data_IF_820853523270
#
_entry.id   IF_820853523270
#
_cell.length_a   1.000
_cell.length_b   1.000
_cell.length_c   1.000
_cell.angle_alpha   90.00
_cell.angle_beta   90.00
_cell.angle_gamma   90.00
#
_symmetry.space_group_name_H-M   'P 1'
#
loop_
_entity.id
_entity.type
_entity.pdbx_description
1 polymer ?
#
# COMPACT_ATOMS: atom_id res chain seq x y z
N UNK A 1 32.24 -17.89 20.43
CA UNK A 1 31.30 -19.10 19.60
C UNK A 1 30.22 -18.85 19.07
N UNK A 2 30.90 -18.24 17.83
CA UNK A 2 29.39 -17.75 17.32
C UNK A 2 28.60 -18.68 16.04
N UNK A 3 27.54 -18.57 16.81
CA UNK A 3 26.27 -19.45 15.49
C UNK A 3 25.82 -18.51 14.91
N UNK A 4 26.75 -18.45 13.50
CA UNK A 4 25.90 -17.86 12.55
C UNK A 4 25.01 -19.10 12.09
N UNK A 5 23.74 -18.37 11.94
CA UNK A 5 22.68 -19.83 11.38
C UNK A 5 22.55 -19.19 9.53
N UNK A 6 23.49 -20.42 8.42
CA UNK A 6 23.42 -19.86 7.34
C UNK A 6 21.90 -20.41 7.46
N UNK A 7 21.38 -19.04 6.84
CA UNK A 7 19.51 -19.15 5.76
C UNK A 7 20.47 -19.93 4.57
N UNK A 8 19.88 -21.09 4.43
CA UNK A 8 19.53 -21.45 2.98
C UNK A 8 18.69 -21.09 2.03
N UNK A 9 18.89 -20.23 1.48
CA UNK A 9 17.88 -20.22 0.25
C UNK A 9 17.90 -21.56 -0.61
N UNK A 10 16.53 -21.77 -0.68
CA UNK A 10 16.34 -23.14 -1.48
C UNK A 10 15.76 -22.64 -2.94
N UNK A 11 17.05 -22.79 -3.32
CA UNK A 11 16.54 -23.05 -5.00
C UNK A 11 14.94 -22.88 -5.25
N UNK A 12 14.52 -22.16 -5.57
CA UNK A 12 13.13 -22.06 -6.18
C UNK A 12 13.05 -23.03 -7.18
N UNK A 13 12.61 -24.17 -6.86
CA UNK A 13 12.37 -25.07 -7.93
C UNK A 13 11.51 -24.51 -8.87
N UNK A 14 11.54 -24.64 -10.22
CA UNK A 14 10.86 -24.21 -11.77
C UNK A 14 9.84 -24.69 -11.34
N UNK A 15 8.59 -23.99 -11.00
CA UNK A 15 7.55 -24.78 -10.42
C UNK A 15 6.82 -25.23 -12.11
N UNK A 16 6.60 -26.68 -11.94
CA UNK A 16 5.94 -27.74 -13.11
C UNK A 16 4.85 -26.73 -13.79
N UNK A 17 4.92 -26.34 -14.85
CA UNK A 17 3.78 -25.20 -15.33
C UNK A 17 3.33 -25.84 -16.52
N UNK A 18 1.73 -26.44 -15.59
CA UNK A 18 1.01 -27.35 -16.00
C UNK A 18 0.21 -26.22 -17.20
N UNK A 19 0.31 -26.55 -18.13
CA UNK A 19 -0.41 -25.71 -19.35
C UNK A 19 -1.43 -25.09 -19.03
N UNK A 20 -2.62 -25.67 -18.72
CA UNK A 20 -3.52 -24.69 -17.95
C UNK A 20 -3.47 -23.38 -17.04
N UNK A 21 -2.33 -22.97 -16.59
CA UNK A 21 -1.86 -22.19 -15.96
C UNK A 21 -1.15 -20.88 -17.19
N UNK A 22 -1.18 -21.36 -18.06
CA UNK A 22 -0.70 -20.36 -19.04
C UNK A 22 -1.76 -20.51 -20.13
N UNK A 23 -2.88 -20.75 -20.46
CA UNK A 23 -4.12 -20.70 -21.10
C UNK A 23 -4.52 -18.88 -20.55
N UNK A 24 -4.97 -18.33 -21.50
CA UNK A 24 -4.89 -16.95 -21.81
C UNK A 24 -7.04 -16.96 -22.40
N UNK A 25 -7.21 -15.44 -22.09
CA UNK A 25 -8.25 -15.68 -23.23
C UNK A 25 -8.04 -15.65 -24.86
N UNK A 26 -7.12 -14.85 -24.65
CA UNK A 26 -7.24 -15.07 -26.12
C UNK A 26 -6.88 -17.01 -26.94
N UNK A 27 -6.33 -17.49 -26.13
CA UNK A 27 -6.03 -18.85 -26.64
C UNK A 27 -7.59 -19.42 -26.30
N UNK A 28 -8.81 -19.12 -25.39
CA UNK A 28 -10.23 -19.91 -25.59
C UNK A 28 -11.04 -19.26 -26.75
N UNK A 29 -10.67 -17.78 -27.20
CA UNK A 29 -11.28 -17.14 -28.40
C UNK A 29 -10.54 -18.26 -29.71
N UNK A 30 -9.50 -18.17 -29.73
CA UNK A 30 -9.01 -19.26 -30.87
C UNK A 30 -9.41 -20.66 -31.16
N UNK A 31 -10.16 -21.57 -29.86
CA UNK A 31 -10.23 -22.51 -29.78
C UNK A 31 -11.55 -22.42 -30.53
N UNK A 32 -12.34 -21.33 -29.53
CA UNK A 32 -13.92 -21.10 -30.14
C UNK A 32 -13.96 -20.90 -31.20
N UNK A 33 -13.18 -20.28 -32.51
CA UNK A 33 -13.27 -20.15 -33.80
C UNK A 33 -13.05 -21.37 -34.47
N UNK A 34 -11.50 -22.32 -34.15
CA UNK A 34 -11.83 -23.47 -34.56
C UNK A 34 -13.04 -24.15 -34.16
N UNK A 35 -13.32 -24.52 -33.01
CA UNK A 35 -14.61 -25.11 -32.82
C UNK A 35 -16.21 -24.52 -33.69
N UNK A 36 -16.13 -23.57 -33.68
CA UNK A 36 -17.29 -22.75 -34.44
C UNK A 36 -17.20 -23.63 -36.00
N UNK A 37 -15.79 -23.16 -36.49
CA UNK A 37 -15.64 -23.41 -37.99
C UNK A 37 -15.81 -25.13 -37.93
N UNK A 38 -15.96 -25.99 -37.11
CA UNK A 38 -15.94 -27.48 -37.25
C UNK A 38 -17.35 -27.96 -37.32
N UNK A 39 -18.40 -27.27 -36.41
CA UNK A 39 -19.58 -26.57 -36.51
C UNK A 39 -20.18 -26.27 -37.72
N UNK A 40 -19.60 -25.73 -38.49
CA UNK A 40 -20.12 -24.86 -39.57
C UNK A 40 -20.09 -26.12 -40.75
N UNK A 41 -19.05 -26.87 -41.05
CA UNK A 41 -19.08 -27.93 -41.93
C UNK A 41 -19.84 -28.75 -41.85
N UNK A 42 -20.29 -29.25 -40.06
CA UNK A 42 -21.19 -30.10 -39.42
C UNK A 42 -22.39 -30.00 -39.61
N UNK A 43 -23.20 -28.61 -39.78
CA UNK A 43 -24.33 -28.21 -39.86
C UNK A 43 -24.69 -28.27 -41.70
N UNK A 44 -23.66 -28.00 -42.02
CA UNK A 44 -23.75 -27.90 -43.51
C UNK A 44 -24.24 -29.21 -44.22
N UNK A 45 -23.55 -30.58 -43.53
CA UNK A 45 -23.46 -31.70 -43.76
C UNK A 45 -24.98 -32.44 -42.96
N UNK A 46 -25.69 -32.26 -42.20
CA UNK A 46 -26.08 -32.94 -41.49
C UNK A 46 -28.22 -32.34 -40.89
N UNK A 47 -27.77 -30.83 -41.21
CA UNK A 47 -28.71 -29.59 -40.49
C UNK A 47 -28.58 -29.57 -39.52
N UNK A 48 -29.40 -28.19 -39.23
CA UNK A 48 -28.82 -27.47 -37.96
C UNK A 48 -30.05 -27.87 -36.67
N UNK A 49 -30.48 -28.93 -36.92
CA UNK A 49 -31.66 -29.60 -35.72
C UNK A 49 -30.78 -30.28 -34.80
N UNK A 50 -29.82 -31.47 -35.50
CA UNK A 50 -28.86 -32.19 -34.90
C UNK A 50 -28.01 -31.70 -33.78
N UNK A 51 -27.70 -30.48 -33.93
CA UNK A 51 -26.80 -29.72 -32.87
C UNK A 51 -27.43 -28.73 -32.29
N UNK A 52 -28.69 -28.18 -31.79
CA UNK A 52 -29.00 -27.20 -31.23
C UNK A 52 -28.72 -27.34 -29.67
N UNK A 53 -29.15 -28.54 -29.28
CA UNK A 53 -28.58 -29.00 -27.97
C UNK A 53 -27.70 -29.03 -27.62
N UNK A 54 -26.13 -29.53 -28.74
CA UNK A 54 -24.73 -29.34 -27.99
C UNK A 54 -24.30 -28.07 -28.43
N UNK A 55 -24.75 -27.40 -28.76
CA UNK A 55 -23.76 -26.13 -29.30
C UNK A 55 -23.93 -25.11 -27.71
N UNK A 56 -25.41 -25.71 -27.16
CA UNK A 56 -25.73 -24.18 -25.73
C UNK A 56 -24.53 -25.33 -24.81
N UNK A 57 -23.90 -26.04 -24.67
CA UNK A 57 -23.21 -26.93 -23.77
C UNK A 57 -21.77 -26.61 -24.20
N UNK A 58 -21.38 -26.59 -25.08
CA UNK A 58 -20.04 -25.87 -25.69
C UNK A 58 -19.74 -24.48 -25.74
N UNK A 59 -20.64 -23.71 -25.53
CA UNK A 59 -20.75 -22.30 -25.60
C UNK A 59 -20.93 -22.13 -24.03
N UNK A 60 -21.30 -22.69 -22.79
CA UNK A 60 -21.31 -22.94 -21.70
C UNK A 60 -19.85 -23.19 -20.88
N UNK A 61 -19.49 -24.46 -21.73
CA UNK A 61 -18.15 -24.94 -21.39
C UNK A 61 -16.79 -23.93 -21.89
N UNK A 62 -16.95 -23.27 -22.91
CA UNK A 62 -16.16 -22.29 -23.30
C UNK A 62 -16.34 -20.93 -22.28
N UNK A 63 -17.42 -20.56 -21.88
CA UNK A 63 -17.63 -19.70 -20.68
C UNK A 63 -16.67 -19.52 -19.69
N UNK A 64 -17.28 -20.94 -19.22
CA UNK A 64 -16.61 -21.03 -17.87
C UNK A 64 -14.81 -21.38 -17.74
N UNK A 65 -14.21 -21.90 -19.51
CA UNK A 65 -13.10 -21.33 -19.57
C UNK A 65 -12.51 -20.22 -20.05
N UNK A 66 -13.38 -19.18 -20.24
CA UNK A 66 -13.28 -17.68 -20.71
C UNK A 66 -12.80 -17.55 -18.71
N UNK A 67 -13.93 -17.91 -18.23
CA UNK A 67 -14.00 -16.98 -16.79
C UNK A 67 -12.39 -17.72 -16.32
N UNK A 68 -12.36 -18.85 -15.96
CA UNK A 68 -10.90 -19.75 -15.43
C UNK A 68 -9.63 -18.98 -16.19
N UNK A 69 -9.88 -18.26 -17.15
CA UNK A 69 -8.45 -17.68 -17.78
C UNK A 69 -8.22 -16.69 -17.25
N UNK A 70 -9.46 -15.68 -17.09
CA UNK A 70 -9.41 -14.74 -16.56
C UNK A 70 -8.55 -14.60 -15.10
N UNK A 71 -9.94 -15.52 -14.32
CA UNK A 71 -9.10 -15.36 -13.13
C UNK A 71 -7.38 -16.04 -12.56
N UNK A 72 -6.69 -16.53 -13.82
CA UNK A 72 -5.57 -17.15 -13.79
C UNK A 72 -4.46 -15.77 -14.30
N UNK A 73 -5.72 -15.44 -15.09
CA UNK A 73 -4.50 -14.18 -15.71
C UNK A 73 -4.23 -12.84 -14.50
N UNK A 74 -5.38 -13.04 -13.42
CA UNK A 74 -5.35 -11.81 -12.49
C UNK A 74 -4.56 -12.38 -11.52
N UNK A 75 -4.46 -14.09 -11.28
CA UNK A 75 -3.73 -14.67 -10.21
C UNK A 75 -2.25 -14.28 -10.72
N UNK A 76 -1.81 -14.54 -11.58
CA UNK A 76 -0.52 -14.34 -11.92
C UNK A 76 0.28 -12.81 -12.25
N UNK A 77 -0.66 -12.15 -12.25
CA UNK A 77 -0.15 -11.10 -12.24
C UNK A 77 -0.16 -10.37 -10.66
N UNK A 78 -1.01 -11.27 -10.28
CA UNK A 78 -0.47 -11.12 -8.61
C UNK A 78 0.69 -11.54 -8.23
N UNK A 79 0.58 -13.08 -8.39
CA UNK A 79 1.98 -13.46 -8.38
C UNK A 79 3.49 -12.76 -8.80
N UNK A 80 3.56 -12.33 -10.16
CA UNK A 80 4.86 -11.30 -11.03
C UNK A 80 4.42 -10.25 -9.68
N UNK A 81 3.49 -9.35 -9.30
CA UNK A 81 3.64 -8.43 -8.29
C UNK A 81 4.20 -8.60 -6.61
N UNK A 82 3.96 -9.64 -6.20
CA UNK A 82 4.41 -10.11 -5.17
C UNK A 82 5.96 -10.79 -5.21
N UNK A 83 6.18 -11.44 -6.07
CA UNK A 83 7.29 -11.80 -6.94
C UNK A 83 8.48 -10.16 -6.42
N UNK A 84 7.60 -9.17 -7.79
CA UNK A 84 8.46 -8.27 -7.45
C UNK A 84 8.88 -7.46 -6.18
N UNK A 85 7.53 -7.63 -5.44
CA UNK A 85 7.88 -6.48 -3.86
C UNK A 85 9.02 -7.33 -2.65
N UNK A 86 9.04 -8.90 -2.72
CA UNK A 86 9.94 -9.83 -2.40
C UNK A 86 11.31 -9.18 -2.85
N UNK A 87 11.66 -9.68 -4.18
CA UNK A 87 12.78 -8.96 -4.84
C UNK A 87 13.47 -7.81 -4.10
N UNK A 88 12.06 -7.05 -3.85
CA UNK A 88 12.77 -5.49 -3.63
C UNK A 88 12.98 -5.37 -1.96
N UNK A 89 12.21 -6.11 -0.95
CA UNK A 89 12.79 -6.44 -0.05
C UNK A 89 13.99 -7.05 0.49
N UNK A 90 14.37 -8.65 -0.09
CA UNK A 90 15.52 -9.06 -0.59
C UNK A 90 16.76 -7.70 -0.78
N UNK A 91 16.42 -7.35 -1.75
CA UNK A 91 17.87 -6.13 -2.00
C UNK A 91 17.48 -5.31 -0.72
N UNK A 92 16.60 -4.39 -0.54
CA UNK A 92 16.70 -3.79 0.76
C UNK A 92 17.41 -4.23 2.10
N UNK A 93 16.98 -5.83 2.58
CA UNK A 93 18.06 -6.24 3.72
C UNK A 93 19.20 -6.46 3.01
N UNK A 94 19.54 -7.12 2.34
CA UNK A 94 21.02 -7.18 1.68
C UNK A 94 21.77 -6.02 1.54
N UNK A 95 20.94 -4.70 1.44
CA UNK A 95 21.75 -3.39 1.23
C UNK A 95 21.84 -2.69 3.12
N UNK A 96 20.62 -3.23 3.86
CA UNK A 96 20.80 -3.19 5.47
C UNK A 96 22.30 -3.77 5.56
N UNK A 97 22.00 -5.09 5.58
CA UNK A 97 23.37 -5.86 5.61
C UNK A 97 24.89 -4.97 5.80
N UNK A 98 24.63 -5.11 3.95
CA UNK A 98 25.89 -4.21 3.53
C UNK A 98 26.42 -2.78 4.98
N UNK A 99 25.20 -2.07 4.65
CA UNK A 99 25.52 -0.50 5.28
C UNK A 99 25.58 -1.05 6.77
N UNK A 100 25.44 -2.05 7.90
CA UNK A 100 25.82 -2.45 8.93
C UNK A 100 27.21 -2.91 9.01
N UNK A 101 27.52 -3.99 7.92
CA UNK A 101 29.21 -4.24 7.78
C UNK A 101 30.25 -2.91 7.72
N UNK A 102 29.57 -2.25 7.31
CA UNK A 102 30.28 -1.00 6.68
C UNK A 102 30.33 0.33 8.17
N UNK A 103 29.32 0.36 8.69
CA UNK A 103 29.22 1.22 10.14
C UNK A 103 30.27 0.52 11.28
N UNK A 104 30.09 -1.19 10.96
CA UNK A 104 30.78 -1.93 12.07
C UNK A 104 32.53 -1.61 11.51
N UNK A 105 33.10 -1.74 10.11
CA UNK A 105 33.99 -1.38 10.05
C UNK A 105 34.80 0.33 9.99
N UNK A 106 33.56 1.05 9.94
CA UNK A 106 34.33 2.13 9.98
C UNK A 106 34.12 2.53 11.76
N UNK A 107 33.67 1.46 12.88
CA UNK A 107 33.30 1.89 13.98
C UNK A 107 35.01 1.47 14.49
N UNK A 108 35.27 0.27 14.12
CA UNK A 108 36.47 -0.21 14.46
C UNK A 108 37.55 0.63 14.26
N UNK A 109 37.69 1.41 12.70
CA UNK A 109 39.15 2.31 12.15
C UNK A 109 39.03 3.13 13.38
N UNK A 110 37.56 3.84 13.33
CA UNK A 110 37.74 5.26 14.71
C UNK A 110 38.05 4.53 16.06
N UNK A 111 37.82 3.64 16.36
CA UNK A 111 38.51 3.43 17.71
C UNK A 111 39.90 2.66 17.35
N UNK A 112 40.73 2.01 16.43
CA UNK A 112 42.00 2.44 16.57
C UNK A 112 43.13 3.61 16.50
N UNK A 113 42.27 4.26 15.38
CA UNK A 113 42.60 6.13 15.65
C UNK A 113 42.61 6.27 16.95
N UNK A 114 41.43 6.25 17.88
CA UNK A 114 41.48 6.84 19.43
C UNK A 114 42.84 5.94 20.17
N UNK A 115 42.53 4.83 20.15
CA UNK A 115 43.46 4.49 20.76
C UNK A 115 45.11 4.92 20.33
N UNK A 116 45.13 4.89 19.23
CA UNK A 116 46.88 5.35 18.51
C UNK A 116 47.21 6.62 19.52
N UNK A 117 45.63 8.04 18.97
CA UNK A 117 46.02 9.23 19.83
C UNK A 117 46.28 9.51 21.28
N UNK A 118 45.58 8.00 22.49
CA UNK A 118 45.54 7.94 23.63
C UNK A 118 47.25 7.16 23.67
N UNK A 119 47.93 6.53 22.76
CA UNK A 119 49.03 6.06 23.16
C UNK A 119 50.39 7.11 23.08
N UNK A 120 50.29 7.82 21.47
CA UNK A 120 50.87 9.45 21.73
C UNK A 120 50.77 10.48 22.35
N UNK A 121 49.56 10.57 22.73
CA UNK A 121 49.29 11.62 24.56
C UNK A 121 50.27 11.49 25.60
N UNK A 122 49.99 9.65 25.98
CA UNK A 122 50.96 9.34 26.82
C UNK A 122 52.22 9.27 26.66
N UNK A 123 52.82 9.17 25.58
CA UNK A 123 54.09 9.57 25.08
C UNK A 123 54.35 10.66 25.27
N UNK A 124 53.71 11.67 25.01
CA UNK A 124 53.94 13.16 25.05
C UNK A 124 54.06 13.30 26.52
N UNK A 125 53.08 13.25 27.49
CA UNK A 125 53.02 13.17 28.73
C UNK A 125 54.38 12.91 29.92
N UNK A 126 55.05 11.58 29.17
CA UNK A 126 55.78 10.69 29.71
C UNK A 126 57.11 11.48 29.25
N UNK A 127 57.31 12.45 28.41
CA UNK A 127 58.31 12.81 27.58
C UNK A 127 58.31 14.16 28.54
N UNK A 128 57.73 14.87 28.65
CA UNK A 128 57.34 15.84 29.62
C UNK A 128 57.59 15.74 30.97
N UNK A 129 56.86 14.54 31.44
CA UNK A 129 57.34 14.26 32.86
C UNK A 129 59.08 14.04 32.89
N UNK A 130 59.62 13.01 32.16
CA UNK A 130 60.83 13.00 32.24
C UNK A 130 61.80 14.26 32.05
N UNK A 131 61.41 15.24 31.14
CA UNK A 131 61.86 16.65 31.58
C UNK A 131 61.93 17.63 32.78
N UNK A 132 60.97 17.51 33.38
CA UNK A 132 60.08 17.58 34.20
C UNK A 132 61.14 17.21 35.77
N UNK A 133 60.89 16.14 35.62
CA UNK A 133 62.03 15.65 36.72
C UNK A 133 63.53 15.62 36.53
N UNK A 134 64.35 15.73 35.18
CA UNK A 134 65.64 16.02 34.81
C UNK A 134 65.65 17.71 35.33
N UNK A 135 64.62 18.57 35.08
CA UNK A 135 65.14 20.03 35.45
C UNK A 135 65.06 20.06 36.65
N UNK A 136 63.84 19.44 37.68
CA UNK A 136 63.87 19.57 39.11
C UNK A 136 65.60 18.88 39.91
N UNK A 137 66.09 17.50 38.83
CA UNK A 137 67.07 17.05 39.49
C UNK A 137 68.24 18.67 39.91
N UNK A 138 68.12 18.63 38.00
CA UNK A 138 68.99 20.33 37.62
C UNK A 138 68.72 21.58 38.41
N UNK A 139 68.23 22.06 39.35
CA UNK A 139 67.56 22.72 40.23
C UNK A 139 67.98 22.43 41.16
N UNK A 140 67.54 21.18 41.76
CA UNK A 140 68.15 20.53 42.79
C UNK A 140 70.26 20.33 43.14
N UNK A 141 70.76 20.25 41.85
CA UNK A 141 72.41 19.95 42.20
C UNK A 141 72.73 21.72 42.01
N UNK A 142 71.90 22.17 41.59
CA UNK A 142 72.35 23.88 40.99
C UNK A 142 72.35 24.59 41.95
N UNK A 143 72.59 24.09 43.34
CA UNK A 143 72.51 25.06 44.59
C UNK A 143 73.91 25.29 44.67
N UNK A 144 75.02 23.97 44.07
CA UNK A 144 76.44 24.09 44.49
C UNK A 144 77.39 24.03 43.56
N UNK A 145 77.74 25.63 42.80
CA UNK A 145 79.21 26.09 42.24
C UNK A 145 79.18 27.69 42.29
N UNK A 146 79.53 27.88 43.25
CA UNK A 146 80.16 28.88 43.66
C UNK A 146 81.92 28.94 43.31
N UNK A 147 82.63 29.59 42.58
CA UNK A 147 83.98 29.72 42.56
C UNK A 147 84.50 28.38 40.94
N UNK A 148 84.93 29.15 40.12
CA UNK A 148 86.23 30.32 40.55
C UNK A 148 86.38 30.90 39.06
N UNK A 149 86.90 32.21 39.62
CA UNK A 149 87.60 33.55 38.66
C UNK A 149 88.93 32.98 38.52
N UNK A 150 89.49 32.83 36.81
CA UNK A 150 90.67 32.84 36.70
C UNK A 150 90.74 32.24 35.31
N UNK A 151 90.76 32.90 33.99
CA UNK A 151 91.35 32.71 32.81
C UNK A 151 90.48 33.57 32.25
N UNK A 152 90.56 34.47 31.73
CA UNK A 152 89.94 35.87 30.95
C UNK A 152 89.51 35.43 29.17
N UNK A 153 90.40 34.28 28.95
CA UNK A 153 90.15 33.60 27.63
C UNK A 153 89.32 32.58 27.19
N UNK A 154 89.53 31.66 28.21
CA UNK A 154 88.81 31.00 28.65
C UNK A 154 86.91 30.75 28.73
N UNK A 155 86.84 32.04 29.13
CA UNK A 155 85.25 32.33 30.15
C UNK A 155 85.26 32.94 28.68
N UNK A 156 86.04 33.91 27.76
CA UNK A 156 85.00 34.34 26.29
C UNK A 156 84.88 33.41 25.38
N UNK A 157 85.50 32.51 25.45
CA UNK A 157 85.18 31.16 24.40
C UNK A 157 83.89 30.82 24.94
N UNK A 158 83.46 30.03 26.32
CA UNK A 158 82.82 29.96 26.80
C UNK A 158 80.94 30.53 26.80
N UNK A 159 81.03 31.85 26.64
CA UNK A 159 80.24 32.62 26.58
C UNK A 159 79.96 33.01 24.93
N UNK A 160 80.94 32.82 24.38
CA UNK A 160 80.95 32.58 22.75
C UNK A 160 80.11 31.59 21.83
N UNK A 161 80.63 30.31 22.68
CA UNK A 161 79.62 28.87 22.54
C UNK A 161 78.57 28.92 23.21
N UNK A 162 78.08 29.18 23.92
CA UNK A 162 76.84 29.75 24.86
C UNK A 162 75.33 30.08 23.75
N UNK A 163 76.13 31.73 23.15
CA UNK A 163 75.87 32.48 22.45
C UNK A 163 75.26 31.55 20.79
N UNK A 164 76.36 30.93 20.21
CA UNK A 164 76.58 30.39 19.10
C UNK A 164 74.95 28.97 19.69
N UNK A 165 74.88 28.74 20.89
CA UNK A 165 73.87 27.45 21.20
C UNK A 165 72.38 28.10 20.65
N UNK A 166 72.49 29.40 21.94
CA UNK A 166 71.38 30.07 21.83
C UNK A 166 70.74 30.57 20.66
N UNK A 167 71.52 30.96 19.43
CA UNK A 167 71.57 31.53 18.30
C UNK A 167 70.90 30.16 17.49
N UNK A 168 71.48 28.91 17.70
CA UNK A 168 70.61 27.53 16.96
C UNK A 168 69.92 27.26 17.26
N UNK A 169 69.48 27.35 18.70
CA UNK A 169 68.13 27.26 19.16
C UNK A 169 66.97 28.07 19.09
N UNK A 170 67.18 29.65 18.76
CA UNK A 170 66.74 30.48 18.30
C UNK A 170 65.74 30.24 17.19
N UNK A 171 66.93 29.80 16.02
CA UNK A 171 66.79 29.47 14.70
C UNK A 171 65.47 28.15 14.55
N UNK A 172 66.19 27.10 15.12
CA UNK A 172 65.52 26.38 15.36
C UNK A 172 63.83 25.86 15.91
N UNK A 173 63.65 27.01 16.86
CA UNK A 173 62.51 27.66 17.49
C UNK A 173 61.64 28.47 16.13
N UNK A 174 62.67 29.14 15.70
CA UNK A 174 61.75 29.63 14.67
C UNK A 174 60.97 29.20 13.36
N UNK A 175 61.41 27.39 13.11
CA UNK A 175 61.33 26.99 12.06
C UNK A 175 60.50 26.19 12.37
N UNK A 176 60.04 25.40 13.90
CA UNK A 176 59.04 25.26 14.33
C UNK A 176 58.03 26.09 14.45
N UNK A 177 58.10 27.07 14.70
CA UNK A 177 56.77 28.43 14.70
C UNK A 177 56.20 28.57 13.44
N UNK A 178 57.39 28.24 12.24
CA UNK A 178 56.78 28.22 10.93
C UNK A 178 56.20 26.82 10.27
N UNK A 179 56.56 25.92 10.81
CA UNK A 179 55.99 24.67 10.71
C UNK A 179 54.35 25.05 11.42
N UNK A 180 54.45 25.01 12.76
CA UNK A 180 52.98 25.47 13.41
C UNK A 180 52.25 26.30 12.47
N UNK A 181 52.54 27.79 12.10
CA UNK A 181 51.80 28.27 11.35
C UNK A 181 51.27 27.15 9.99
N UNK A 182 52.16 26.45 9.23
CA UNK A 182 51.80 26.14 8.23
C UNK A 182 50.78 24.50 8.49
N UNK A 183 51.28 24.06 9.29
CA UNK A 183 49.76 23.40 10.18
C UNK A 183 48.60 24.23 10.63
N UNK A 184 48.63 24.89 11.40
CA UNK A 184 47.28 25.26 11.86
C UNK A 184 46.55 26.43 10.45
N UNK A 185 47.34 26.82 9.19
CA UNK A 185 46.38 26.96 8.43
C UNK A 185 46.15 25.81 7.58
N UNK A 186 46.65 24.93 7.42
CA UNK A 186 46.10 23.21 6.76
C UNK A 186 44.74 22.99 7.43
N UNK A 187 44.76 22.64 9.29
CA UNK A 187 44.12 23.12 10.02
C UNK A 187 42.93 23.91 9.61
N UNK A 188 43.19 24.99 9.69
CA UNK A 188 42.11 26.21 9.15
C UNK A 188 41.26 25.68 7.89
N UNK A 189 41.82 25.73 6.86
CA UNK A 189 41.47 25.03 5.45
C UNK A 189 40.42 23.82 5.55
N UNK A 190 40.82 22.93 6.35
CA UNK A 190 39.92 22.02 6.59
C UNK A 190 38.94 21.85 7.42
N UNK A 191 38.95 22.44 8.69
CA UNK A 191 37.50 23.15 9.10
C UNK A 191 36.79 24.51 8.07
N UNK A 192 37.49 24.71 7.99
CA UNK A 192 36.39 25.39 6.31
C UNK A 192 35.71 24.41 5.62
N UNK A 193 36.73 23.50 4.73
CA UNK A 193 35.90 22.33 4.42
C UNK A 193 35.08 21.72 5.12
N UNK A 194 35.03 21.15 6.00
CA UNK A 194 33.91 20.75 6.80
C UNK A 194 32.96 21.53 7.25
N UNK A 195 32.71 22.81 7.40
CA UNK A 195 32.20 23.69 7.13
C UNK A 195 30.70 23.53 6.03
N UNK A 196 31.47 23.47 5.29
CA UNK A 196 30.69 23.80 3.89
C UNK A 196 30.05 22.39 3.54
N UNK A 197 30.85 21.47 3.96
CA UNK A 197 30.32 20.17 3.56
C UNK A 197 28.74 19.70 4.90
N UNK A 198 29.04 20.44 5.59
CA UNK A 198 28.23 20.59 7.42
C UNK A 198 26.90 21.43 6.39
N UNK A 199 27.07 22.74 5.80
CA UNK A 199 25.83 23.58 5.50
C UNK A 199 25.13 22.89 4.17
N UNK A 200 26.07 21.74 3.20
CA UNK A 200 25.51 21.49 2.52
C UNK A 200 24.43 19.90 2.61
N UNK A 201 24.86 19.11 3.78
CA UNK A 201 23.93 18.23 4.78
C UNK A 201 22.45 19.29 5.16
N UNK A 202 22.73 20.18 5.81
CA UNK A 202 21.83 21.08 5.70
C UNK A 202 20.89 21.10 4.94
N UNK A 203 21.55 21.66 3.90
CA UNK A 203 20.08 22.41 3.00
C UNK A 203 19.95 20.90 1.93
N UNK A 204 20.54 19.94 1.98
CA UNK A 204 19.62 18.09 1.66
C UNK A 204 18.47 17.96 2.34
N UNK A 205 19.35 18.31 4.02
CA UNK A 205 18.09 17.41 4.97
C UNK A 205 16.44 18.21 4.56
N UNK A 206 17.08 19.57 4.66
CA UNK A 206 15.75 20.57 4.70
C UNK A 206 15.01 20.12 3.34
N UNK A 207 15.24 19.78 2.30
CA UNK A 207 14.81 19.47 1.01
C UNK A 207 14.34 18.10 1.22
N UNK A 208 14.93 17.41 1.53
CA UNK A 208 13.95 15.75 1.83
C UNK A 208 12.81 16.08 3.31
N UNK A 209 12.92 16.91 4.23
CA UNK A 209 11.72 17.12 4.59
C UNK A 209 10.67 17.80 4.24
N UNK A 210 11.18 18.56 3.12
CA UNK A 210 10.07 19.48 2.57
C UNK A 210 9.25 18.01 1.58
N UNK A 211 10.47 17.03 0.76
CA UNK A 211 9.70 16.46 -0.17
C UNK A 211 8.68 15.36 0.67
N UNK A 212 9.22 14.95 1.69
CA UNK A 212 8.26 14.09 2.62
C UNK A 212 7.17 14.58 3.13
N UNK A 213 7.21 15.95 3.55
CA UNK A 213 5.96 16.36 3.73
C UNK A 213 4.90 17.02 2.59
N UNK A 214 5.87 16.69 1.29
CA UNK A 214 4.61 16.52 -0.45
C UNK A 214 4.19 15.65 -0.25
N UNK A 215 5.02 14.44 -0.45
CA UNK A 215 4.61 12.91 -0.18
C UNK A 215 3.84 12.72 1.00
N UNK A 216 4.20 13.11 2.22
CA UNK A 216 2.84 12.79 3.09
C UNK A 216 1.17 13.38 2.66
N UNK A 217 1.16 14.56 2.27
CA UNK A 217 0.34 15.74 2.06
C UNK A 217 -0.88 14.38 0.46
N UNK A 218 0.21 14.48 -0.31
CA UNK A 218 -0.61 13.63 -1.82
C UNK A 218 -0.81 11.84 -1.05
N UNK A 219 -0.33 11.38 -0.01
CA UNK A 219 -0.77 10.12 0.48
C UNK A 219 -2.35 10.12 0.82
N UNK A 220 -2.14 11.31 1.81
CA UNK A 220 -3.31 11.55 2.54
C UNK A 220 -4.87 11.86 1.09
N UNK A 221 -4.27 12.87 0.58
CA UNK A 221 -5.16 13.11 -0.48
C UNK A 221 -5.90 11.62 -0.96
N UNK A 222 -4.83 10.78 -1.77
CA UNK A 222 -4.97 9.85 -2.48
C UNK A 222 -6.03 8.38 -1.92
N UNK A 223 -5.87 8.59 -0.36
CA UNK A 223 -6.62 7.55 0.42
C UNK A 223 -8.22 8.26 0.68
N UNK A 224 -8.50 9.64 0.87
CA UNK A 224 -9.56 10.36 1.07
C UNK A 224 -10.12 10.07 -0.68
N UNK A 225 -9.52 10.37 -1.68
CA UNK A 225 -10.12 9.97 -3.06
C UNK A 225 -10.50 8.58 -2.85
N UNK A 226 -9.47 7.28 -2.74
CA UNK A 226 -9.89 5.79 -2.75
C UNK A 226 -10.85 5.89 -1.88
N UNK A 227 -11.49 6.52 -0.64
CA UNK A 227 -12.29 5.76 0.22
C UNK A 227 -13.64 6.68 -0.71
N UNK A 228 -13.58 7.56 -1.54
CA UNK A 228 -14.91 8.71 -1.97
C UNK A 228 -15.22 7.33 -2.99
N UNK A 229 -14.25 6.77 -3.74
CA UNK A 229 -14.50 5.69 -5.27
C UNK A 229 -15.14 4.71 -3.89
N UNK A 230 -14.52 4.07 -3.16
CA UNK A 230 -15.19 2.79 -2.46
C UNK A 230 -16.48 2.88 -2.19
N UNK A 231 -17.02 4.07 -1.69
CA UNK A 231 -18.46 4.64 -1.35
C UNK A 231 -19.49 4.55 -2.92
N UNK A 232 -18.63 5.74 -3.57
CA UNK A 232 -19.62 5.33 -4.98
C UNK A 232 -19.47 4.37 -5.55
N UNK A 233 -18.58 3.15 -5.10
CA UNK A 233 -19.25 2.16 -5.68
C UNK A 233 -19.74 1.14 -5.08
N UNK A 234 -20.18 0.75 -3.63
CA UNK A 234 -20.72 0.74 -2.93
C UNK A 234 -22.62 1.23 -3.24
N UNK A 235 -22.22 2.47 -3.19
CA UNK A 235 -23.79 3.09 -3.90
C UNK A 235 -23.95 2.15 -5.33
N UNK A 236 -23.48 2.31 -5.92
CA UNK A 236 -23.42 1.33 -7.69
C UNK A 236 -23.69 -0.08 -7.22
N UNK A 237 -23.37 -0.89 -6.05
CA UNK A 237 -23.82 -2.29 -6.08
C UNK A 237 -24.85 -2.51 -5.16
N UNK A 238 -25.45 -1.31 -4.60
CA UNK A 238 -26.77 -1.17 -4.02
C UNK A 238 -27.59 -0.59 -4.82
N UNK A 239 -27.54 0.24 -5.93
CA UNK A 239 -28.65 0.28 -6.98
C UNK A 239 -28.92 -0.83 -7.58
N UNK A 240 -27.28 -1.24 -8.24
CA UNK A 240 -27.71 -2.29 -9.45
C UNK A 240 -28.25 -3.40 -8.51
N UNK A 241 -28.55 -4.07 -7.23
CA UNK A 241 -29.23 -4.93 -6.45
C UNK A 241 -30.45 -4.50 -6.51
N UNK A 242 -30.92 -3.28 -5.96
CA UNK A 242 -32.20 -2.84 -5.71
C UNK A 242 -33.03 -2.98 -7.67
N UNK A 243 -32.68 -2.42 -8.80
CA UNK A 243 -32.44 -3.00 -9.92
C UNK A 243 -33.09 -4.54 -10.16
N UNK A 244 -31.99 -5.00 -9.94
CA UNK A 244 -32.59 -6.94 -10.19
C UNK A 244 -33.56 -6.92 -9.22
N UNK A 245 -33.80 -6.97 -8.06
CA UNK A 245 -34.82 -7.04 -7.23
C UNK A 245 -36.46 -6.34 -7.99
N UNK A 246 -36.79 -5.27 -8.00
CA UNK A 246 -37.44 -4.92 -9.57
C UNK A 246 -37.63 -5.75 -10.26
N UNK A 247 -36.47 -6.15 -11.12
CA UNK A 247 -36.80 -7.09 -12.35
C UNK A 247 -36.99 -8.37 -12.31
N UNK A 248 -36.95 -8.43 -10.89
CA UNK A 248 -36.82 -9.88 -10.49
C UNK A 248 -38.56 -10.22 -10.17
N UNK A 249 -39.23 -9.00 -9.85
CA UNK A 249 -40.90 -8.75 -9.30
C UNK A 249 -41.56 -8.76 -10.66
N UNK A 250 -41.21 -7.56 -11.43
CA UNK A 250 -42.15 -7.21 -12.49
C UNK A 250 -41.61 -8.78 -13.39
N UNK A 251 -40.67 -9.22 -13.46
CA UNK A 251 -40.33 -10.77 -14.24
C UNK A 251 -41.45 -11.59 -13.76
N UNK A 252 -41.67 -11.43 -12.35
CA UNK A 252 -42.58 -12.72 -11.83
C UNK A 252 -44.16 -12.27 -11.78
N UNK A 253 -44.57 -11.18 -11.72
CA UNK A 253 -45.64 -10.42 -13.06
C UNK A 253 -46.40 -10.78 -13.72
N UNK A 254 -45.32 -10.24 -15.05
CA UNK A 254 -45.27 -11.02 -16.05
C UNK A 254 -45.80 -12.17 -16.21
N UNK A 255 -44.84 -12.73 -15.50
CA UNK A 255 -45.57 -14.38 -15.61
C UNK A 255 -46.79 -14.71 -15.14
N UNK A 256 -47.05 -14.26 -14.55
CA UNK A 256 -48.44 -14.74 -13.52
C UNK A 256 -49.43 -14.23 -14.31
N UNK A 257 -49.66 -12.53 -14.72
CA UNK A 257 -50.48 -12.35 -16.14
C UNK A 257 -50.74 -13.10 -17.17
N UNK A 258 -49.42 -13.87 -17.48
CA UNK A 258 -49.53 -14.80 -18.64
C UNK A 258 -49.67 -15.78 -18.43
N UNK A 259 -49.76 -16.68 -17.26
CA UNK A 259 -50.83 -17.61 -16.43
C UNK A 259 -52.58 -17.05 -16.71
N UNK A 260 -52.49 -15.95 -16.11
CA UNK A 260 -53.59 -15.58 -15.98
C UNK A 260 -54.35 -15.66 -17.38
N UNK A 261 -54.11 -14.81 -18.56
CA UNK A 261 -54.13 -14.96 -20.23
C UNK A 261 -54.91 -16.24 -20.58
N UNK A 262 -53.59 -17.38 -20.44
CA UNK A 262 -54.03 -18.58 -20.29
C UNK A 262 -54.94 -19.30 -20.08
N UNK A 263 -55.14 -19.13 -18.88
CA UNK A 263 -56.41 -19.33 -17.86
C UNK A 263 -57.72 -18.74 -18.93
N UNK A 264 -57.60 -18.02 -18.83
CA UNK A 264 -59.20 -17.05 -19.38
C UNK A 264 -59.22 -17.74 -20.92
N UNK A 265 -58.30 -17.56 -21.71
CA UNK A 265 -58.51 -18.27 -23.21
C UNK A 265 -59.07 -19.88 -23.05
N UNK A 266 -58.46 -20.78 -22.40
CA UNK A 266 -58.81 -21.85 -21.90
C UNK A 266 -60.16 -22.06 -21.43
N UNK A 267 -60.45 -21.21 -20.19
CA UNK A 267 -62.18 -21.11 -19.74
C UNK A 267 -63.19 -20.31 -20.81
N UNK A 268 -62.64 -19.41 -21.57
CA UNK A 268 -63.59 -19.25 -22.84
C UNK A 268 -63.49 -20.44 -23.96
N UNK A 269 -62.48 -20.65 -24.07
CA UNK A 269 -62.56 -21.96 -24.90
C UNK A 269 -63.36 -23.20 -24.72
N UNK A 270 -63.55 -23.59 -23.14
CA UNK A 270 -64.36 -24.51 -22.74
C UNK A 270 -65.86 -24.13 -22.77
N UNK A 271 -65.85 -22.77 -22.50
CA UNK A 271 -67.35 -22.00 -22.59
C UNK A 271 -67.97 -22.38 -23.88
N UNK A 272 -67.33 -21.85 -24.69
CA UNK A 272 -67.70 -22.34 -26.49
C UNK A 272 -67.78 -23.70 -26.57
N UNK A 273 -67.46 -24.59 -26.28
CA UNK A 273 -67.30 -25.89 -26.48
C UNK A 273 -68.63 -26.43 -25.47
N UNK A 274 -68.95 -25.71 -24.56
CA UNK A 274 -70.05 -26.35 -24.06
C UNK A 274 -71.11 -25.96 -24.26
N UNK A 275 -71.78 -24.88 -24.99
CA UNK A 275 -72.60 -24.32 -25.58
C UNK A 275 -73.36 -23.43 -24.95
N UNK A 276 -72.37 -22.77 -23.65
CA UNK A 276 -72.70 -21.56 -23.26
C UNK A 276 -71.90 -20.37 -23.43
N UNK A 277 -72.50 -19.52 -23.79
CA UNK A 277 -71.94 -18.29 -23.90
C UNK A 277 -71.12 -17.53 -22.81
N UNK A 278 -69.47 -17.75 -22.98
CA UNK A 278 -68.89 -16.97 -22.14
C UNK A 278 -70.18 -15.90 -21.34
N UNK A 279 -70.32 -15.48 -19.77
CA UNK A 279 -70.95 -14.19 -19.41
C UNK A 279 -70.51 -12.98 -19.74
N UNK A 280 -71.07 -12.68 -20.74
CA UNK A 280 -70.57 -10.95 -21.38
C UNK A 280 -71.60 -10.14 -20.51
N UNK A 281 -71.11 -9.40 -19.70
CA UNK A 281 -71.42 -8.35 -19.34
C UNK A 281 -71.70 -7.35 -20.35
N UNK A 282 -73.18 -6.83 -20.19
CA UNK A 282 -72.97 -6.22 -21.20
C UNK A 282 -72.62 -4.49 -20.71
N UNK A 283 -72.13 -3.47 -21.58
CA UNK A 283 -71.66 -1.94 -21.11
C UNK A 283 -72.57 -1.64 -20.24
N UNK A 284 -73.84 -1.64 -20.07
CA UNK A 284 -74.74 -1.46 -19.04
C UNK A 284 -74.07 -2.01 -17.57
N UNK A 285 -74.79 -3.42 -17.59
CA UNK A 285 -74.39 -3.96 -16.49
C UNK A 285 -72.26 -3.64 -16.09
N UNK A 286 -71.43 -3.76 -16.60
CA UNK A 286 -69.92 -2.81 -16.52
C UNK A 286 -70.29 -1.32 -15.44
N UNK A 287 -70.96 -0.52 -16.22
CA UNK A 287 -71.26 0.71 -15.51
C UNK A 287 -71.85 0.41 -14.24
N UNK A 288 -72.69 -0.10 -14.45
CA UNK A 288 -73.38 -0.38 -13.23
C UNK A 288 -72.88 -0.84 -11.80
N UNK A 289 -71.87 -2.41 -12.26
CA UNK A 289 -70.53 -2.61 -10.85
C UNK A 289 -70.09 -1.42 -10.82
N UNK A 290 -69.58 -0.78 -12.05
CA UNK A 290 -68.44 0.33 -11.26
C UNK A 290 -68.93 1.27 -10.64
N UNK A 291 -69.98 1.86 -10.80
CA UNK A 291 -70.33 2.59 -10.17
C UNK A 291 -71.00 2.12 -8.58
N UNK A 292 -71.43 0.97 -8.26
CA UNK A 292 -71.43 0.43 -7.35
C UNK A 292 -69.73 0.20 -6.13
N UNK A 293 -69.11 -0.68 -7.67
CA UNK A 293 -67.99 -0.75 -6.49
C UNK A 293 -67.69 0.61 -5.98
N UNK A 294 -67.27 1.78 -7.11
CA UNK A 294 -66.87 3.25 -6.49
C UNK A 294 -67.94 3.47 -5.38
N UNK A 295 -68.90 3.63 -5.41
CA UNK A 295 -69.91 3.78 -4.33
C UNK A 295 -69.20 3.14 -2.75
N UNK A 296 -68.72 1.67 -3.16
CA UNK A 296 -68.54 0.43 -1.97
C UNK A 296 -67.08 0.94 -1.58
N UNK A 297 -66.19 2.06 -2.56
CA UNK A 297 -64.71 2.02 -2.56
C UNK A 297 -65.14 3.44 -1.19
N UNK A 298 -66.05 4.51 -1.80
CA UNK A 298 -66.36 5.92 -0.58
C UNK A 298 -66.74 5.28 0.81
N UNK A 299 -67.97 4.33 0.69
CA UNK A 299 -68.04 3.75 2.10
C UNK A 299 -66.93 2.84 2.87
N UNK A 300 -66.34 1.64 2.26
CA UNK A 300 -65.20 1.81 2.94
C UNK A 300 -64.26 2.48 3.34
N UNK A 301 -63.82 3.69 2.59
CA UNK A 301 -62.78 4.56 3.23
C UNK A 301 -63.30 5.49 4.30
N UNK A 302 -64.61 6.04 4.36
CA UNK A 302 -65.86 6.05 5.39
C UNK A 302 -65.28 5.34 6.53
N UNK A 303 -65.69 4.22 6.39
CA UNK A 303 -65.52 2.95 7.33
C UNK A 303 -64.49 2.62 7.98
N UNK A 304 -63.66 2.89 7.35
CA UNK A 304 -61.63 2.91 7.80
C UNK A 304 -61.54 3.95 8.63
N UNK A 305 -61.70 5.41 7.90
CA UNK A 305 -61.54 6.61 8.70
C UNK A 305 -62.52 6.61 10.32
N UNK A 306 -63.51 6.06 10.23
CA UNK A 306 -64.23 5.99 11.47
C UNK A 306 -63.80 5.06 12.48
N UNK A 307 -63.09 3.72 12.10
CA UNK A 307 -62.33 3.06 12.94
C UNK A 307 -61.21 3.17 13.06
N UNK A 308 -60.44 3.80 12.52
CA UNK A 308 -59.61 4.70 12.57
C UNK A 308 -59.70 5.67 14.02
N UNK A 309 -60.92 6.71 13.46
CA UNK A 309 -61.65 7.56 14.44
C UNK A 309 -61.93 6.79 16.05
N UNK A 310 -62.43 5.61 16.01
CA UNK A 310 -63.05 4.76 17.47
C UNK A 310 -61.17 3.88 17.73
N UNK A 311 -60.10 4.04 17.33
CA UNK A 311 -58.84 2.76 17.65
C UNK A 311 -57.66 4.93 18.35
N UNK A 312 -58.26 5.32 17.34
CA UNK A 312 -57.55 7.25 18.24
C UNK A 312 -58.46 7.27 19.64
N UNK A 313 -59.66 7.30 19.30
CA UNK A 313 -60.52 7.37 20.28
C UNK A 313 -60.88 6.24 21.67
N UNK A 314 -60.35 5.46 21.71
CA UNK A 314 -60.23 4.64 23.01
C UNK A 314 -58.84 4.25 23.77
N UNK A 315 -59.37 5.00 25.15
CA UNK A 315 -58.60 5.18 26.02
C UNK A 315 -58.35 4.15 26.55
N UNK A 316 -57.62 3.20 26.17
CA UNK A 316 -56.82 2.17 27.25
C UNK A 316 -57.33 0.85 26.52
N UNK A 317 -56.30 0.44 26.31
CA UNK A 317 -56.29 -1.17 25.99
C UNK A 317 -54.70 -1.48 25.27
N UNK A 318 -53.70 -1.77 26.01
CA UNK A 318 -52.51 -2.85 25.47
C UNK A 318 -53.11 -3.81 25.31
N UNK A 319 -52.79 -4.27 24.23
CA UNK A 319 -52.63 -5.85 24.22
C UNK A 319 -51.84 -6.01 22.90
N UNK A 320 -50.37 -6.51 23.09
CA UNK A 320 -49.05 -7.02 22.38
C UNK A 320 -49.74 -7.77 21.27
N UNK A 321 -49.75 -7.52 19.84
CA UNK A 321 -49.55 -8.77 19.18
C UNK A 321 -48.52 -8.20 18.03
N UNK A 322 -47.08 -8.50 17.98
CA UNK A 322 -46.54 -9.07 17.22
C UNK A 322 -46.51 -8.63 15.54
N UNK A 323 -46.38 -8.20 15.19
CA UNK A 323 -46.17 -8.05 13.45
C UNK A 323 -45.42 -7.05 13.22
N UNK A 324 -43.96 -7.74 11.82
CA UNK A 324 -42.98 -7.05 11.28
C UNK A 324 -43.25 -5.73 10.87
N UNK A 325 -42.52 -4.79 10.27
CA UNK A 325 -41.71 -3.78 9.60
C UNK A 325 -42.95 -3.81 8.44
N UNK A 326 -43.17 -2.46 8.20
CA UNK A 326 -43.95 -2.61 7.20
C UNK A 326 -42.79 -2.01 5.98
N UNK A 327 -42.94 -2.81 4.76
CA UNK A 327 -42.43 -2.46 3.45
C UNK A 327 -42.97 -1.14 3.00
N UNK A 328 -42.42 -0.40 2.64
CA UNK A 328 -42.40 0.97 1.75
C UNK A 328 -43.50 0.58 0.50
N UNK A 329 -44.62 0.61 0.20
CA UNK A 329 -45.84 0.37 -1.06
C UNK A 329 -45.13 1.69 -1.73
N UNK A 330 -45.46 1.42 -2.98
CA UNK A 330 -45.53 2.02 -4.02
C UNK A 330 -46.41 3.34 -4.12
N UNK A 331 -45.03 4.56 -4.73
CA UNK A 331 -45.88 5.77 -4.96
C UNK A 331 -46.98 5.25 -6.32
N UNK A 332 -48.17 5.77 -6.14
CA UNK A 332 -48.72 6.16 -7.36
C UNK A 332 -48.58 7.25 -7.94
N UNK A 333 -48.25 7.12 -9.50
CA UNK A 333 -47.81 8.23 -10.56
C UNK A 333 -49.18 7.97 -10.98
N UNK A 334 -49.79 9.94 -10.54
CA UNK A 334 -50.62 10.80 -11.91
C UNK A 334 -50.03 11.59 -12.76
#
# INVERSE_FOLDING_TARGET
>A
MSQQQRYTTTSSSILSSSPSKQLTVIDVYDLAESINRDFEILVEKYGNDSFESIVGKVISALETLEALAKYNDKDNCEIIDLQKTIQRFEQEKQQRIKDKEILERDFIELEESYKKEIDDLCKIIQKLQTENKCMKEQLSSGENVKKEEEKTEDVVDEQLQTLIELRKMTHTQKDQIKQLQKDLDTYCCEVESLRENIERLIRQNKELLRKNGSLQKQGRMLLLERAEILKRLQQSEENTLQLRRVLNETNRACKDLEVQKQWDEETALAAITKGQQSPRFSLSELRDVLQEKNALKVKVLELEEKMEQIRASSPGGEIESNRGTPSPNMRFFI
#
